data_IF_601909782031
#
_entry.id   IF_601909782031
#
_cell.length_a   1.000
_cell.length_b   1.000
_cell.length_c   1.000
_cell.angle_alpha   90.00
_cell.angle_beta   90.00
_cell.angle_gamma   90.00
#
_symmetry.space_group_name_H-M   'P 1'
#
loop_
_entity.id
_entity.type
_entity.pdbx_description
1 polymer ?
#
# COMPACT_ATOMS: atom_id res chain seq x y z
N UNK A 1 -8.34 -14.53 8.10
CA UNK A 1 -7.69 -13.08 7.32
C UNK A 1 -6.50 -12.51 7.32
N UNK A 2 -5.50 -12.26 7.14
CA UNK A 2 -4.16 -11.81 6.83
C UNK A 2 -4.53 -10.85 6.82
N UNK A 3 -3.87 -10.26 8.20
CA UNK A 3 -4.07 -8.23 7.90
C UNK A 3 -2.76 -7.95 7.27
N UNK A 4 -3.26 -6.48 6.51
CA UNK A 4 -2.56 -5.86 5.76
C UNK A 4 -1.22 -5.28 6.49
N UNK A 5 -0.07 -5.56 6.25
CA UNK A 5 1.25 -5.30 7.06
C UNK A 5 2.04 -4.38 6.05
N UNK A 6 2.52 -3.29 6.49
CA UNK A 6 3.89 -2.37 5.74
C UNK A 6 4.88 -2.95 5.51
N UNK A 7 5.22 -4.44 5.61
CA UNK A 7 5.96 -5.38 4.65
C UNK A 7 5.50 -5.83 3.74
N UNK A 8 4.32 -5.93 3.29
CA UNK A 8 4.00 -6.05 1.66
C UNK A 8 3.86 -5.47 1.00
N UNK A 9 4.55 -6.30 0.04
CA UNK A 9 5.03 -5.53 -1.37
C UNK A 9 3.54 -5.18 -2.15
N UNK A 10 3.84 -4.45 -2.94
CA UNK A 10 2.59 -3.65 -3.08
C UNK A 10 1.54 -4.30 -4.95
N UNK A 11 2.91 -5.43 -5.49
CA UNK A 11 2.43 -6.32 -5.92
C UNK A 11 1.67 -7.32 -5.41
N UNK A 12 1.83 -7.80 -4.58
CA UNK A 12 1.09 -8.91 -3.34
C UNK A 12 0.08 -8.03 -3.19
N UNK A 13 -0.05 -6.88 -2.82
CA UNK A 13 -1.62 -6.26 -2.45
C UNK A 13 -2.46 -6.07 -3.32
N UNK A 14 -2.00 -5.20 -4.76
CA UNK A 14 -2.65 -5.38 -5.47
C UNK A 14 -3.40 -6.65 -6.00
N UNK A 15 -2.25 -7.98 -6.07
CA UNK A 15 -2.76 -8.95 -6.47
C UNK A 15 -4.24 -9.57 -5.45
N UNK A 16 -3.93 -9.58 -4.60
CA UNK A 16 -4.66 -10.05 -3.36
C UNK A 16 -6.08 -9.02 -3.44
N UNK A 17 -6.03 -7.68 -3.24
CA UNK A 17 -6.83 -6.69 -3.25
C UNK A 17 -6.53 -5.56 -4.51
N UNK A 18 -7.08 -5.61 -5.35
CA UNK A 18 -7.11 -4.95 -6.26
C UNK A 18 -7.61 -3.59 -6.10
N UNK A 19 -8.68 -3.71 -5.26
CA UNK A 19 -9.30 -2.41 -4.67
C UNK A 19 -8.42 -1.66 -3.94
N UNK A 20 -7.60 -1.87 -3.57
CA UNK A 20 -6.19 -0.96 -2.67
C UNK A 20 -5.77 -0.01 -3.61
N UNK A 21 -5.90 -0.05 -5.49
CA UNK A 21 -4.90 0.92 -5.83
C UNK A 21 -5.75 2.26 -6.17
N UNK A 22 -6.91 2.45 -6.07
CA UNK A 22 -7.49 3.68 -5.31
C UNK A 22 -7.25 4.62 -4.14
N UNK A 23 -7.02 3.78 -3.26
CA UNK A 23 -6.70 3.77 -2.18
C UNK A 23 -5.07 4.71 -1.94
N UNK A 24 -4.17 3.75 -2.49
CA UNK A 24 -2.68 3.98 -2.53
C UNK A 24 -2.56 5.57 -3.53
N UNK A 25 -3.14 5.65 -4.35
CA UNK A 25 -3.42 6.52 -5.39
C UNK A 25 -3.85 7.83 -4.72
N UNK A 26 -4.79 7.79 -3.47
CA UNK A 26 -4.87 9.05 -2.74
C UNK A 26 -3.96 9.24 -1.92
N UNK A 27 -2.93 8.87 -1.58
CA UNK A 27 -1.47 8.69 -0.94
C UNK A 27 -0.54 9.70 -1.56
N UNK A 28 -0.98 9.46 -3.02
CA UNK A 28 0.46 9.94 -3.96
C UNK A 28 1.08 8.95 -4.79
N UNK A 29 0.21 7.76 -4.39
CA UNK A 29 1.31 6.15 -4.96
C UNK A 29 0.86 6.44 -6.13
N UNK A 30 0.17 7.08 -7.32
CA UNK A 30 -0.30 6.64 -8.49
C UNK A 30 0.61 5.62 -9.74
N UNK A 31 1.86 5.87 -9.04
CA UNK A 31 2.97 5.54 -9.90
C UNK A 31 3.04 3.45 -9.22
N UNK A 32 2.32 3.10 -9.02
CA UNK A 32 2.77 2.01 -8.54
C UNK A 32 2.59 0.46 -9.44
N UNK A 33 1.86 1.07 -10.25
CA UNK A 33 1.90 0.15 -11.88
C UNK A 33 3.50 0.40 -12.67
N UNK A 34 4.49 0.72 -11.91
CA UNK A 34 4.98 1.11 -12.88
C UNK A 34 6.26 -0.07 -11.92
N UNK A 35 7.06 -0.89 -13.17
CA UNK A 35 7.49 -2.40 -12.77
C UNK A 35 8.97 -2.64 -11.77
N UNK A 36 9.42 -1.23 -11.08
CA UNK A 36 9.72 -1.05 -9.93
C UNK A 36 9.28 -1.07 -9.03
N UNK A 37 8.36 -0.62 -8.83
CA UNK A 37 7.34 -0.44 -7.33
C UNK A 37 6.63 -1.73 -6.95
N UNK A 38 6.48 -2.89 -8.05
CA UNK A 38 5.80 -3.62 -7.62
C UNK A 38 6.55 -4.81 -6.50
N UNK A 39 7.49 -4.89 -6.60
CA UNK A 39 8.72 -5.58 -5.10
C UNK A 39 9.05 -4.50 -4.51
N UNK A 40 8.72 -3.60 -4.24
CA UNK A 40 8.98 -2.77 -3.15
C UNK A 40 7.48 -2.67 -1.91
N UNK A 41 7.88 -2.93 -0.86
CA UNK A 41 6.78 -2.87 0.19
C UNK A 41 6.80 -1.17 0.67
N UNK A 42 5.04 -1.01 1.03
CA UNK A 42 4.57 -0.02 1.16
C UNK A 42 5.52 0.78 2.38
N UNK A 43 6.18 0.30 3.08
CA UNK A 43 6.66 1.23 3.79
C UNK A 43 8.20 1.90 2.89
N UNK A 44 8.80 0.90 2.02
CA UNK A 44 9.84 1.35 1.09
C UNK A 44 9.35 2.46 0.33
N UNK A 45 8.46 2.03 -0.61
CA UNK A 45 7.66 3.03 -1.47
C UNK A 45 6.88 4.57 -1.24
N UNK A 46 6.53 4.65 0.10
CA UNK A 46 5.95 5.48 1.26
C UNK A 46 7.46 6.49 1.36
N UNK A 47 8.14 5.49 2.17
CA UNK A 47 9.72 6.44 2.52
C UNK A 47 10.56 7.11 1.24
N UNK A 48 10.34 6.36 0.25
CA UNK A 48 11.22 6.89 -1.08
C UNK A 48 10.33 8.28 -1.53
N UNK A 49 9.05 8.37 -1.48
CA UNK A 49 8.18 9.53 -1.24
C UNK A 49 7.89 10.82 -0.59
N UNK A 50 9.56 10.34 0.63
CA UNK A 50 9.29 11.34 1.87
C UNK A 50 8.70 11.08 2.53
N UNK A 51 7.12 10.47 3.09
CA UNK A 51 6.14 10.33 3.68
C UNK A 51 6.79 9.63 5.32
N UNK A 52 6.11 10.21 6.38
CA UNK A 52 6.52 9.02 7.55
C UNK A 52 6.26 8.30 8.01
N UNK A 53 6.73 7.61 9.44
CA UNK A 53 5.74 6.38 9.86
C UNK A 53 4.67 7.01 10.20
N UNK A 54 4.18 7.88 10.09
CA UNK A 54 2.70 8.20 10.76
C UNK A 54 1.46 8.46 9.34
N UNK A 55 1.98 8.66 8.44
CA UNK A 55 1.25 8.70 7.09
C UNK A 55 0.87 7.27 6.68
N UNK A 56 2.36 6.46 6.49
CA UNK A 56 2.43 4.46 6.88
C UNK A 56 1.55 4.39 7.51
N UNK A 57 1.04 4.07 9.17
CA UNK A 57 0.24 3.55 9.88
C UNK A 57 -1.33 4.35 9.21
N UNK A 58 -1.29 5.27 8.92
CA UNK A 58 -2.80 5.78 8.21
C UNK A 58 -3.52 4.78 7.36
N UNK A 59 -2.17 5.16 5.81
CA UNK A 59 -2.39 4.06 5.14
C UNK A 59 -2.78 2.55 5.46
N UNK A 60 -1.81 2.14 6.63
CA UNK A 60 -2.27 0.71 6.66
C UNK A 60 -3.72 0.48 7.14
N UNK A 61 -3.86 1.31 7.90
CA UNK A 61 -5.61 1.18 8.56
C UNK A 61 -6.18 1.40 7.34
N UNK A 62 -6.15 2.12 7.14
CA UNK A 62 -6.98 2.37 5.74
C UNK A 62 -7.37 1.48 4.60
N UNK A 63 -6.22 0.83 4.39
CA UNK A 63 -6.41 -0.46 3.70
C UNK A 63 -6.82 -1.64 4.34
N UNK A 64 -6.66 -2.04 5.82
CA UNK A 64 -7.24 -2.68 6.52
C UNK A 64 -8.55 -2.37 6.51
N UNK A 65 -9.35 -1.40 6.86
CA UNK A 65 -10.35 -1.10 6.91
C UNK A 65 -11.39 -1.02 5.66
N UNK A 66 -10.88 -0.58 4.70
CA UNK A 66 -11.78 -1.21 3.34
C UNK A 66 -11.69 -2.15 2.54
N UNK A 67 -10.69 -3.02 2.75
CA UNK A 67 -10.13 -3.97 1.96
C UNK A 67 -9.64 -5.22 2.54
N UNK A 68 -9.43 -5.19 4.09
CA UNK A 68 -8.98 -5.92 4.79
C UNK A 68 -9.96 -6.53 5.32
N UNK A 69 -11.47 -6.58 4.64
CA UNK A 69 -12.92 -7.35 5.18
C UNK A 69 -13.00 -8.10 4.14
N UNK A 70 -12.52 -9.70 4.11
CA UNK A 70 -13.39 -10.55 3.51
C UNK A 70 -13.20 -11.76 4.30
#
# INVERSE_FOLDING_TARGET
>A
MAKITKDITFGELLSEHPDAAPILGNYGLHCIGCRLSISETIEQGMKAHGMDDSAIAKLIDELNQKVGKN
#
